data_IF_995792711912
#
_entry.id   IF_995792711912
#
_cell.length_a   1.000
_cell.length_b   1.000
_cell.length_c   1.000
_cell.angle_alpha   90.00
_cell.angle_beta   90.00
_cell.angle_gamma   90.00
#
_symmetry.space_group_name_H-M   'P 1'
#
loop_
_entity.id
_entity.type
_entity.pdbx_description
1 polymer ?
#
# COMPACT_ATOMS: atom_id res chain seq x y z
N UNK A 1 -10.57 -15.64 -1.59
CA UNK A 1 -9.76 -15.63 0.04
C UNK A 1 -8.99 -17.35 -0.17
N UNK A 2 -7.66 -17.52 -0.26
CA UNK A 2 -7.08 -18.61 -0.33
C UNK A 2 -5.61 -19.05 1.30
N UNK A 3 -5.76 -19.96 1.66
CA UNK A 3 -4.81 -20.12 2.64
C UNK A 3 -3.35 -20.74 1.82
N UNK A 4 -2.22 -20.50 1.76
CA UNK A 4 -0.61 -21.18 1.70
C UNK A 4 -0.76 -21.91 3.06
N UNK A 5 -0.53 -22.94 2.51
CA UNK A 5 0.69 -24.04 3.95
C UNK A 5 1.65 -24.34 3.54
N UNK A 6 2.58 -23.92 4.89
CA UNK A 6 3.85 -23.75 4.77
C UNK A 6 4.56 -25.52 5.07
N UNK A 7 3.90 -26.53 5.46
CA UNK A 7 4.08 -28.15 5.33
C UNK A 7 3.74 -28.27 3.81
N UNK A 8 3.27 -28.00 3.36
CA UNK A 8 2.98 -29.00 2.01
C UNK A 8 3.04 -27.61 0.55
N UNK A 9 3.38 -26.56 0.37
CA UNK A 9 3.90 -25.92 -0.34
C UNK A 9 2.58 -25.50 -1.36
N UNK A 10 1.07 -25.78 -0.68
CA UNK A 10 0.44 -26.30 -1.52
C UNK A 10 -0.71 -24.51 -1.12
N UNK A 11 -1.76 -23.78 -1.74
CA UNK A 11 -2.74 -23.25 -1.41
C UNK A 11 -4.18 -23.95 -1.78
N UNK A 12 -5.02 -23.69 -0.49
CA UNK A 12 -6.40 -24.36 -0.36
C UNK A 12 -6.99 -23.44 -1.34
N UNK A 13 -8.20 -24.61 -2.05
CA UNK A 13 -9.26 -23.82 -2.89
C UNK A 13 -9.73 -22.63 -2.66
N UNK A 14 -10.03 -21.69 -3.20
CA UNK A 14 -10.22 -20.13 -2.62
C UNK A 14 -11.82 -19.92 -2.19
N UNK A 15 -12.21 -19.13 -1.74
CA UNK A 15 -13.43 -18.83 -1.50
C UNK A 15 -13.78 -17.33 -1.71
N UNK A 16 -14.91 -17.41 -2.50
CA UNK A 16 -15.91 -16.37 -3.07
C UNK A 16 -16.04 -15.51 -1.39
N UNK A 17 -15.16 -13.80 -1.22
CA UNK A 17 -16.12 -13.47 -0.20
C UNK A 17 -16.55 -12.56 -0.21
N UNK A 18 -16.44 -11.53 -1.31
CA UNK A 18 -17.52 -10.80 -2.03
C UNK A 18 -17.24 -10.43 -3.87
N UNK A 19 -18.13 -10.12 -4.43
CA UNK A 19 -17.54 -9.81 -5.70
C UNK A 19 -18.43 -8.57 -6.11
N UNK A 20 -17.84 -7.60 -6.70
CA UNK A 20 -18.25 -6.05 -7.19
C UNK A 20 -18.05 -6.39 -8.53
N UNK A 21 -19.29 -5.98 -9.20
CA UNK A 21 -19.46 -6.00 -10.98
C UNK A 21 -18.08 -4.55 -11.46
N UNK A 22 -16.66 -4.83 -11.39
CA UNK A 22 -16.30 -3.43 -11.69
C UNK A 22 -14.89 -3.81 -11.73
N UNK A 23 -14.18 -3.09 -12.64
CA UNK A 23 -12.35 -3.40 -13.01
C UNK A 23 -11.94 -2.47 -12.52
N UNK A 24 -12.45 -1.41 -11.89
CA UNK A 24 -11.46 -0.27 -11.28
C UNK A 24 -10.92 -0.63 -9.66
N UNK A 25 -8.73 -1.08 -9.98
CA UNK A 25 -8.33 -1.28 -9.46
C UNK A 25 -8.12 -0.98 -7.96
N UNK A 26 -8.63 0.24 -7.75
CA UNK A 26 -8.79 1.05 -6.24
C UNK A 26 -9.71 0.41 -5.28
N UNK A 27 -11.00 -0.87 -5.68
CA UNK A 27 -11.69 -1.63 -5.22
C UNK A 27 -10.75 -2.64 -4.50
N UNK A 28 -9.90 -2.75 -4.28
CA UNK A 28 -8.86 -4.08 -3.54
C UNK A 28 -9.17 -3.83 -1.97
N UNK A 29 -9.02 -5.14 -1.96
CA UNK A 29 -9.29 -5.63 -0.33
C UNK A 29 -7.95 -5.42 0.52
N UNK A 30 -7.99 -5.53 2.00
CA UNK A 30 -7.15 -5.61 2.74
C UNK A 30 -7.40 -6.86 4.05
N UNK A 31 -6.65 -7.30 4.07
CA UNK A 31 -6.88 -8.72 5.21
C UNK A 31 -6.07 -8.60 6.36
N UNK A 32 -6.33 -8.81 7.30
CA UNK A 32 -6.06 -8.93 8.69
C UNK A 32 -6.77 -9.94 9.51
N UNK A 33 -5.83 -10.79 11.02
CA UNK A 33 -6.51 -11.57 11.89
C UNK A 33 -6.64 -10.39 13.19
N UNK A 34 -7.47 -11.06 14.05
CA UNK A 34 -7.60 -11.15 15.40
C UNK A 34 -6.72 -11.88 16.33
N UNK A 35 -6.67 -11.55 17.64
CA UNK A 35 -5.70 -11.97 18.50
C UNK A 35 -6.35 -13.56 18.60
N UNK A 36 -7.86 -14.14 18.11
CA UNK A 36 -8.26 -15.14 18.27
C UNK A 36 -8.46 -16.18 17.18
N UNK A 37 -8.15 -14.99 15.85
CA UNK A 37 -7.84 -16.46 14.31
C UNK A 37 -8.97 -15.45 13.78
N UNK A 38 -9.93 -15.06 14.09
CA UNK A 38 -10.94 -14.61 12.97
C UNK A 38 -9.96 -13.62 12.27
N UNK A 39 -10.55 -14.16 10.71
CA UNK A 39 -10.07 -13.75 9.76
C UNK A 39 -10.96 -12.02 9.16
N UNK A 40 -10.58 -11.22 9.06
CA UNK A 40 -10.94 -10.09 8.53
C UNK A 40 -10.74 -9.40 6.95
N UNK A 41 -11.60 -9.33 6.20
CA UNK A 41 -11.68 -8.38 4.83
C UNK A 41 -12.22 -7.27 5.06
N UNK A 42 -11.40 -5.89 4.42
CA UNK A 42 -11.98 -5.06 4.64
C UNK A 42 -12.16 -4.72 2.96
N UNK A 43 -13.26 -4.24 2.24
CA UNK A 43 -13.21 -4.24 0.90
C UNK A 43 -12.95 -2.97 0.54
N UNK A 44 -12.19 -1.99 0.00
CA UNK A 44 -12.12 -0.11 -0.20
C UNK A 44 -13.07 -0.35 -0.87
N UNK A 45 -13.76 1.29 -0.63
CA UNK A 45 -14.77 2.13 -0.97
C UNK A 45 -13.90 2.79 -1.98
N UNK A 46 -14.50 3.74 -3.09
CA UNK A 46 -14.04 4.50 -4.37
C UNK A 46 -14.60 5.82 -3.95
N UNK A 47 -13.72 6.95 -4.08
CA UNK A 47 -14.13 8.21 -3.75
C UNK A 47 -15.35 8.27 -2.85
N UNK A 48 -16.05 9.36 -3.21
CA UNK A 48 -17.11 9.67 -2.62
C UNK A 48 -18.24 8.68 -3.27
N UNK A 49 -18.50 8.16 -3.88
CA UNK A 49 -19.44 7.33 -4.72
C UNK A 49 -19.82 5.42 -3.97
N UNK A 50 -18.43 5.20 -3.86
CA UNK A 50 -18.59 3.52 -3.31
C UNK A 50 -18.36 3.65 -2.03
N UNK A 51 -19.56 2.84 -1.05
CA UNK A 51 -18.78 2.27 0.38
C UNK A 51 -18.04 1.05 0.06
N UNK A 52 -17.27 1.37 1.53
CA UNK A 52 -16.80 -0.38 1.50
C UNK A 52 -17.55 -1.26 2.37
N UNK A 53 -16.65 -2.64 2.64
CA UNK A 53 -17.35 -3.66 3.14
C UNK A 53 -16.62 -4.36 3.90
N UNK A 54 -17.24 -4.68 5.06
CA UNK A 54 -16.64 -5.78 6.46
C UNK A 54 -16.77 -6.91 6.25
N UNK A 55 -15.94 -7.57 6.30
CA UNK A 55 -16.20 -9.29 6.53
C UNK A 55 -15.70 -9.90 7.64
N UNK A 56 -15.85 -10.89 7.91
CA UNK A 56 -15.31 -11.49 9.23
C UNK A 56 -15.53 -13.10 9.12
N UNK A 57 -14.29 -13.91 9.16
CA UNK A 57 -14.96 -15.11 9.26
C UNK A 57 -15.67 -15.81 10.17
N UNK A 58 -16.49 -17.11 10.05
CA UNK A 58 -17.22 -17.33 10.98
C UNK A 58 -16.87 -18.12 12.04
N UNK A 59 -15.70 -18.60 11.79
CA UNK A 59 -14.74 -19.06 12.70
C UNK A 59 -13.43 -18.86 12.74
N UNK A 60 -12.73 -19.09 14.48
CA UNK A 60 -11.29 -18.92 14.37
C UNK A 60 -10.35 -19.49 12.92
N UNK A 61 -9.77 -19.45 12.53
CA UNK A 61 -8.31 -19.89 11.65
C UNK A 61 -9.00 -20.51 10.91
N UNK A 62 -10.29 -19.96 10.28
CA UNK A 62 -11.07 -20.58 8.98
C UNK A 62 -11.56 -19.71 7.92
N UNK A 63 -11.21 -19.87 7.09
CA UNK A 63 -11.22 -19.08 5.77
C UNK A 63 -12.89 -19.59 4.91
N UNK A 64 -13.45 -20.85 5.64
CA UNK A 64 -14.67 -21.12 4.31
C UNK A 64 -16.00 -20.52 4.53
N UNK A 65 -16.34 -19.75 5.22
CA UNK A 65 -17.48 -18.75 5.24
C UNK A 65 -17.15 -17.60 5.99
N UNK A 66 -17.82 -16.28 5.55
CA UNK A 66 -17.61 -15.35 6.16
C UNK A 66 -19.16 -14.35 6.09
N UNK A 67 -19.11 -13.97 7.71
CA UNK A 67 -20.32 -12.71 7.88
C UNK A 67 -19.78 -11.41 7.42
N UNK A 68 -21.14 -10.86 7.05
CA UNK A 68 -21.25 -9.18 6.49
C UNK A 68 -21.25 -8.21 7.93
N UNK A 69 -20.28 -8.02 8.30
CA UNK A 69 -20.45 -6.57 9.60
C UNK A 69 -20.26 -5.24 8.78
N UNK A 70 -20.57 -5.06 7.56
CA UNK A 70 -20.29 -3.92 7.30
C UNK A 70 -21.19 -2.59 7.95
N UNK A 71 -20.27 -1.49 8.36
CA UNK A 71 -20.41 -0.32 9.18
C UNK A 71 -21.51 0.26 8.44
N UNK A 72 -22.81 0.78 9.75
CA UNK A 72 -23.97 2.06 9.14
C UNK A 72 -22.95 3.20 8.45
N UNK A 73 -22.84 3.50 7.48
CA UNK A 73 -22.26 4.49 6.94
C UNK A 73 -22.19 5.41 8.08
N UNK A 74 -21.14 5.89 8.43
CA UNK A 74 -20.72 7.09 9.19
C UNK A 74 -20.91 8.71 8.48
N UNK A 75 -21.47 9.72 9.34
CA UNK A 75 -21.46 11.49 8.87
C UNK A 75 -20.39 11.53 9.89
N UNK A 76 -19.44 12.45 8.72
CA UNK A 76 -18.02 12.97 8.97
C UNK A 76 -18.18 14.28 9.24
N UNK A 77 -19.22 14.87 8.92
CA UNK A 77 -19.85 16.06 9.64
C UNK A 77 -19.00 16.87 10.99
N UNK A 78 -18.63 16.15 11.71
CA UNK A 78 -19.04 16.50 12.91
C UNK A 78 -17.53 16.08 12.96
N UNK A 79 -16.53 15.80 12.38
CA UNK A 79 -14.88 15.67 11.97
C UNK A 79 -14.33 16.47 11.28
N UNK A 80 -15.16 16.88 10.11
CA UNK A 80 -14.78 18.37 9.14
C UNK A 80 -14.50 19.46 10.55
N UNK A 81 -15.97 19.27 11.45
CA UNK A 81 -15.75 20.83 12.48
C UNK A 81 -13.96 20.80 12.75
N UNK A 82 -13.07 19.89 13.67
CA UNK A 82 -12.43 19.58 14.04
C UNK A 82 -11.46 20.07 13.46
N UNK A 83 -11.37 19.98 12.20
CA UNK A 83 -10.49 20.39 10.89
C UNK A 83 -10.49 21.79 10.78
N UNK A 84 -11.88 22.26 10.89
CA UNK A 84 -11.89 23.83 10.69
C UNK A 84 -11.30 24.44 11.43
N UNK A 85 -11.52 24.01 12.50
CA UNK A 85 -11.42 24.74 13.98
C UNK A 85 -9.74 24.51 14.26
N UNK A 86 -8.81 23.75 13.71
CA UNK A 86 -7.23 23.30 13.66
C UNK A 86 -6.93 24.27 12.58
N UNK A 87 -7.49 24.65 11.58
CA UNK A 87 -7.18 25.45 10.73
C UNK A 87 -6.91 26.68 10.93
N UNK A 88 -7.73 27.42 11.71
CA UNK A 88 -8.06 28.72 12.16
C UNK A 88 -9.32 29.37 11.07
N UNK A 89 -9.66 29.07 10.81
CA UNK A 89 -10.81 29.35 9.46
C UNK A 89 -12.37 28.96 10.02
N UNK A 90 -13.22 29.85 9.66
CA UNK A 90 -14.70 29.73 9.89
C UNK A 90 -15.45 28.83 8.60
N UNK A 91 -16.19 28.02 8.31
CA UNK A 91 -16.46 27.17 7.10
C UNK A 91 -17.98 26.57 7.65
N UNK A 92 -19.04 26.73 6.47
CA UNK A 92 -20.38 26.36 6.82
C UNK A 92 -20.27 24.77 6.56
N UNK A 93 -20.61 23.87 7.45
CA UNK A 93 -20.49 22.08 7.30
C UNK A 93 -22.30 22.20 7.29
N UNK A 94 -23.01 21.91 6.21
CA UNK A 94 -24.17 21.34 6.67
C UNK A 94 -24.76 19.99 6.20
N UNK A 95 -25.95 19.51 6.97
CA UNK A 95 -26.07 17.68 6.25
C UNK A 95 -25.25 16.89 6.94
N UNK A 96 -25.49 15.65 6.31
CA UNK A 96 -25.17 14.61 6.43
C UNK A 96 -23.52 14.43 5.03
N UNK A 97 -22.41 13.64 5.93
CA UNK A 97 -21.25 13.75 4.85
C UNK A 97 -20.90 12.44 5.20
N UNK A 98 -21.80 11.35 4.36
CA UNK A 98 -20.97 10.28 4.39
C UNK A 98 -19.75 10.09 3.83
N UNK A 99 -18.80 8.61 4.11
CA UNK A 99 -17.32 8.97 3.21
C UNK A 99 -17.28 7.26 3.25
N UNK A 100 -16.52 7.09 2.44
CA UNK A 100 -16.20 5.73 2.28
C UNK A 100 -14.34 5.96 2.40
N UNK A 101 -14.07 5.02 3.08
CA UNK A 101 -12.75 4.18 3.50
C UNK A 101 -12.09 3.97 2.27
N UNK A 102 -11.30 4.73 1.98
CA UNK A 102 -10.19 4.71 0.38
C UNK A 102 -9.08 4.21 0.59
N UNK A 103 -8.46 3.01 -0.44
CA UNK A 103 -7.25 2.47 0.28
C UNK A 103 -6.64 2.16 1.43
N UNK A 104 -7.23 1.75 2.26
CA UNK A 104 -7.27 1.57 3.71
C UNK A 104 -5.58 0.48 4.07
N UNK A 105 -5.25 0.78 4.83
CA UNK A 105 -4.28 -0.31 5.75
C UNK A 105 -5.05 -0.23 7.53
N UNK A 106 -5.09 -2.06 7.10
CA UNK A 106 -5.82 -2.63 8.23
C UNK A 106 -4.72 -3.40 9.76
N UNK A 107 -4.80 -2.69 10.94
CA UNK A 107 -4.20 -3.72 12.04
C UNK A 107 -4.16 -3.97 12.69
N UNK A 108 -4.42 -5.35 13.29
CA UNK A 108 -4.68 -5.50 14.87
C UNK A 108 -3.77 -4.79 16.23
N UNK A 109 -4.53 -4.25 16.93
CA UNK A 109 -4.11 -3.66 17.99
C UNK A 109 -4.53 -4.56 19.27
N UNK A 110 -3.89 -5.43 19.85
CA UNK A 110 -4.28 -5.60 21.36
C UNK A 110 -4.68 -4.53 22.06
N UNK A 111 -5.71 -4.90 23.09
CA UNK A 111 -6.47 -4.03 23.81
C UNK A 111 -7.18 -4.47 24.84
N UNK A 112 -7.23 -4.78 25.96
CA UNK A 112 -7.50 -5.46 27.04
C UNK A 112 -9.16 -4.91 27.54
N UNK A 113 -9.15 -3.15 27.17
CA UNK A 113 -10.27 -2.62 27.44
C UNK A 113 -11.48 -2.93 26.52
N UNK A 114 -11.30 -3.55 25.43
CA UNK A 114 -12.07 -3.79 24.29
C UNK A 114 -12.77 -5.29 24.45
N UNK A 115 -14.04 -5.66 24.19
CA UNK A 115 -14.82 -7.32 24.19
C UNK A 115 -13.89 -8.04 23.75
N UNK A 116 -13.34 -7.63 22.35
CA UNK A 116 -12.56 -8.63 21.17
C UNK A 116 -10.87 -8.81 22.06
N UNK A 117 -10.87 -7.76 22.93
CA UNK A 117 -9.46 -7.91 23.49
C UNK A 117 -8.49 -7.17 22.60
N UNK A 118 -9.39 -6.34 21.75
CA UNK A 118 -8.20 -5.32 20.74
C UNK A 118 -9.29 -4.38 19.32
N UNK A 119 -8.58 -3.91 18.85
CA UNK A 119 -9.56 -3.40 17.81
C UNK A 119 -8.53 -3.68 16.23
N UNK A 120 -8.99 -2.92 15.53
CA UNK A 120 -8.61 -2.84 13.87
C UNK A 120 -8.01 -0.98 14.10
N UNK A 121 -6.58 -0.93 14.26
CA UNK A 121 -6.02 0.43 13.48
C UNK A 121 -6.16 0.37 12.17
N UNK A 122 -7.26 1.79 11.71
CA UNK A 122 -7.26 1.98 10.23
C UNK A 122 -6.28 3.35 9.74
N UNK A 123 -5.18 2.78 8.89
CA UNK A 123 -5.42 4.14 7.86
C UNK A 123 -5.55 4.67 6.54
N UNK A 124 -6.43 5.28 6.52
CA UNK A 124 -6.66 5.30 5.72
C UNK A 124 -7.15 6.70 4.39
N UNK A 125 -7.35 7.14 3.37
CA UNK A 125 -8.13 8.31 2.69
C UNK A 125 -9.51 8.18 2.90
N UNK A 126 -10.14 9.87 3.13
CA UNK A 126 -11.39 10.25 2.91
C UNK A 126 -11.20 11.13 1.15
N UNK A 127 -12.14 11.24 0.86
CA UNK A 127 -12.37 12.09 -0.31
C UNK A 127 -13.64 13.77 -0.64
N UNK A 128 -12.88 14.51 -0.47
CA UNK A 128 -14.23 15.26 -0.66
C UNK A 128 -15.09 15.33 -1.46
N UNK A 129 -15.86 15.94 -1.55
CA UNK A 129 -16.68 16.42 -2.75
C UNK A 129 -16.37 17.94 -3.26
N UNK A 130 -16.99 18.20 -4.81
CA UNK A 130 -17.10 19.07 -5.14
C UNK A 130 -17.71 20.23 -4.73
N UNK A 131 -17.22 21.22 -4.04
CA UNK A 131 -17.19 22.25 -3.35
C UNK A 131 -16.99 22.45 -1.98
N UNK A 132 -16.26 20.98 -1.46
CA UNK A 132 -15.80 20.93 -0.40
C UNK A 132 -13.92 21.93 0.10
N UNK A 133 -13.95 22.66 -0.87
CA UNK A 133 -12.66 23.12 -1.37
C UNK A 133 -11.90 24.16 -0.07
N UNK A 134 -12.71 24.44 0.70
CA UNK A 134 -12.66 25.36 1.68
C UNK A 134 -12.29 24.48 2.96
N UNK A 135 -13.17 23.75 3.32
CA UNK A 135 -12.79 22.42 4.32
C UNK A 135 -11.62 21.67 4.41
N UNK A 136 -11.47 20.97 2.87
CA UNK A 136 -10.54 20.03 2.57
C UNK A 136 -9.13 20.81 2.12
N UNK A 137 -9.29 21.83 1.67
CA UNK A 137 -8.07 22.18 0.98
C UNK A 137 -7.25 22.14 -0.67
N UNK A 138 -7.89 20.71 -0.70
CA UNK A 138 -7.26 19.93 -1.93
C UNK A 138 -8.93 18.69 -2.35
N UNK A 139 -8.74 17.48 -2.78
CA UNK A 139 -9.91 16.85 -2.74
C UNK A 139 -9.74 15.15 -2.12
N UNK A 140 -8.47 15.43 -1.05
CA UNK A 140 -8.38 14.16 -0.29
C UNK A 140 -7.73 14.36 0.93
N UNK A 141 -7.49 13.25 2.30
CA UNK A 141 -7.40 13.44 3.61
C UNK A 141 -6.77 12.31 3.89
N UNK A 142 -5.44 12.13 4.61
CA UNK A 142 -5.48 10.88 5.45
C UNK A 142 -6.25 11.05 6.66
N UNK A 143 -6.67 9.69 6.91
CA UNK A 143 -7.37 9.58 8.20
C UNK A 143 -6.73 8.20 8.79
N UNK A 144 -6.56 8.46 10.82
CA UNK A 144 -7.07 7.06 11.41
C UNK A 144 -8.12 7.28 11.97
N UNK A 145 -8.70 5.71 11.92
CA UNK A 145 -9.54 5.73 13.15
C UNK A 145 -9.42 4.54 13.33
N UNK A 146 -10.05 3.73 14.71
CA UNK A 146 -10.57 2.03 15.50
C UNK A 146 -11.44 1.67 14.24
N UNK A 147 -11.44 0.53 14.31
CA UNK A 147 -12.57 -0.23 13.70
C UNK A 147 -12.84 -1.21 14.49
N UNK A 148 -14.20 -1.74 15.20
CA UNK A 148 -14.46 -2.50 16.30
C UNK A 148 -15.60 -3.09 15.87
N UNK A 149 -15.00 -4.62 15.72
CA UNK A 149 -16.01 -5.89 15.40
C UNK A 149 -16.86 -6.18 16.71
N UNK A 150 -18.08 -5.70 17.34
CA UNK A 150 -18.93 -6.00 18.29
C UNK A 150 -20.28 -6.72 18.03
N UNK A 151 -20.97 -7.08 18.22
CA UNK A 151 -22.31 -7.31 17.96
C UNK A 151 -22.49 -8.27 16.67
N UNK A 152 -23.54 -6.97 15.67
CA UNK A 152 -23.75 -7.84 14.25
C UNK A 152 -23.16 -6.94 13.21
N UNK A 153 -22.10 -5.83 13.34
CA UNK A 153 -21.95 -4.74 12.79
C UNK A 153 -20.70 -4.03 13.09
N UNK A 154 -19.61 -3.90 12.40
CA UNK A 154 -18.57 -2.84 12.75
C UNK A 154 -18.96 -1.29 13.10
N UNK A 155 -17.89 -0.83 13.76
CA UNK A 155 -18.29 0.44 14.22
C UNK A 155 -16.59 1.21 13.90
N UNK A 156 -16.78 1.99 13.71
CA UNK A 156 -15.57 3.26 13.07
C UNK A 156 -15.56 4.51 14.16
N UNK A 157 -14.81 4.42 15.05
CA UNK A 157 -14.42 5.07 16.40
C UNK A 157 -12.82 5.81 16.45
N UNK A 158 -12.61 6.97 17.05
CA UNK A 158 -11.58 7.71 16.98
C UNK A 158 -11.14 8.28 15.53
N UNK A 159 -12.28 8.29 14.93
CA UNK A 159 -11.95 9.40 13.86
C UNK A 159 -10.86 10.45 13.63
N UNK A 160 -9.70 9.92 13.64
CA UNK A 160 -8.51 11.42 13.76
C UNK A 160 -7.87 11.94 11.99
N UNK A 161 -8.60 13.09 11.91
CA UNK A 161 -7.68 13.63 10.62
C UNK A 161 -6.44 13.53 10.85
N UNK A 162 -5.06 13.04 10.23
CA UNK A 162 -3.84 13.09 9.95
C UNK A 162 -3.30 14.07 9.16
N UNK A 163 -3.40 14.30 7.88
CA UNK A 163 -2.90 15.36 7.01
C UNK A 163 -3.87 15.95 5.91
N UNK A 164 -3.84 16.82 5.57
CA UNK A 164 -5.10 17.62 5.54
C UNK A 164 -4.64 19.03 4.49
N UNK A 165 -2.99 18.92 3.91
CA UNK A 165 -3.09 20.15 3.56
C UNK A 165 -2.32 19.58 2.11
N UNK A 166 -3.44 20.20 1.10
CA UNK A 166 -2.91 19.62 -0.01
C UNK A 166 -3.17 18.32 -0.91
N UNK A 167 -4.09 17.73 -0.12
CA UNK A 167 -4.27 16.58 -0.35
C UNK A 167 -2.82 15.25 0.21
N UNK A 168 -3.29 13.80 0.18
CA UNK A 168 -1.99 13.11 0.70
C UNK A 168 -2.72 11.61 0.06
N UNK A 169 -1.14 10.75 -0.43
CA UNK A 169 -1.89 9.36 0.34
C UNK A 169 -0.62 8.83 1.70
N UNK A 170 -0.79 7.48 1.58
CA UNK A 170 -0.35 6.99 2.22
C UNK A 170 0.05 5.57 2.51
N UNK A 171 1.17 5.12 2.82
CA UNK A 171 1.30 4.08 3.03
C UNK A 171 1.95 3.44 4.82
N UNK A 172 1.29 2.32 5.17
CA UNK A 172 1.55 2.29 6.73
C UNK A 172 1.64 0.76 6.98
N UNK A 173 2.43 0.51 8.05
CA UNK A 173 2.80 -0.75 8.64
C UNK A 173 2.67 -0.81 9.91
N UNK A 174 1.86 -1.87 10.69
CA UNK A 174 1.99 -2.20 12.11
C UNK A 174 3.01 -3.24 12.62
N UNK A 175 3.33 -3.80 13.56
CA UNK A 175 3.63 -4.91 14.47
C UNK A 175 3.41 -4.53 16.24
N UNK A 176 2.20 -5.51 16.58
CA UNK A 176 1.50 -4.97 17.92
C UNK A 176 1.64 -3.42 17.80
N UNK A 177 1.85 -2.69 19.22
CA UNK A 177 1.39 -1.24 19.39
C UNK A 177 1.92 -0.26 18.74
N UNK A 178 3.21 -0.90 17.96
CA UNK A 178 4.09 -0.28 16.64
C UNK A 178 3.32 0.54 15.67
N UNK A 179 3.02 1.45 14.83
CA UNK A 179 2.66 1.93 13.72
C UNK A 179 3.24 2.71 13.27
N UNK A 180 3.54 2.61 11.86
CA UNK A 180 4.49 3.83 10.83
C UNK A 180 3.91 4.06 9.71
N UNK A 181 3.76 5.19 9.27
CA UNK A 181 3.22 5.98 8.22
C UNK A 181 4.26 6.68 7.82
N UNK A 182 4.02 6.48 6.46
CA UNK A 182 4.65 7.46 5.55
C UNK A 182 3.21 7.91 4.49
N UNK A 183 3.65 9.36 4.35
CA UNK A 183 2.56 10.00 2.90
C UNK A 183 3.33 11.51 2.42
N UNK A 184 2.69 11.46 1.02
CA UNK A 184 3.35 12.36 0.34
C UNK A 184 2.28 13.66 0.07
N UNK A 185 2.37 14.75 -0.83
CA UNK A 185 1.91 15.81 -0.73
C UNK A 185 1.29 16.01 -2.23
N UNK A 186 0.22 16.45 -2.66
CA UNK A 186 -0.86 16.62 -3.72
C UNK A 186 -0.75 17.31 -4.45
N UNK A 187 0.18 18.86 -4.59
CA UNK A 187 -0.40 20.24 -4.96
C UNK A 187 -1.45 20.07 -6.46
N UNK A 188 -1.97 21.01 -6.35
CA UNK A 188 -3.19 21.16 -7.10
C UNK A 188 -4.16 20.45 -7.53
N UNK A 189 -4.33 19.43 -7.18
CA UNK A 189 -5.06 17.84 -6.82
C UNK A 189 -4.26 17.19 -8.66
N UNK A 190 -3.77 17.84 -9.01
CA UNK A 190 -3.57 17.07 -10.42
C UNK A 190 -2.58 15.30 -9.98
N UNK A 191 -3.39 14.43 -10.41
CA UNK A 191 -2.99 13.44 -10.03
C UNK A 191 -1.91 12.48 -10.12
N UNK A 192 -0.52 13.25 -10.65
CA UNK A 192 0.16 13.34 -11.44
C UNK A 192 1.53 13.63 -10.40
N UNK A 193 1.05 15.13 -10.07
CA UNK A 193 1.95 15.75 -8.71
C UNK A 193 1.59 15.27 -7.76
N UNK A 194 2.23 14.13 -7.33
CA UNK A 194 2.63 13.29 -6.05
C UNK A 194 4.05 13.80 -5.68
N UNK A 195 4.71 14.39 -4.81
CA UNK A 195 5.69 15.21 -4.19
C UNK A 195 5.93 14.93 -2.71
N UNK A 196 7.23 15.69 -2.54
CA UNK A 196 7.57 15.54 -1.05
C UNK A 196 7.14 14.33 -0.66
N UNK A 197 8.21 13.72 0.63
CA UNK A 197 8.35 12.56 1.25
C UNK A 197 7.81 13.04 3.37
N UNK A 198 7.03 12.04 3.60
CA UNK A 198 6.46 12.81 5.37
C UNK A 198 6.74 11.36 5.54
N UNK A 199 7.15 11.52 7.49
CA UNK A 199 6.94 10.02 8.28
C UNK A 199 6.41 10.17 9.58
N UNK A 200 5.48 9.55 10.44
CA UNK A 200 5.21 9.50 11.44
C UNK A 200 4.97 8.24 12.16
N UNK A 201 5.19 8.16 13.50
CA UNK A 201 4.91 7.00 13.64
C UNK A 201 4.10 7.32 15.37
N UNK A 202 3.47 5.80 15.45
CA UNK A 202 2.89 5.31 17.37
C UNK A 202 3.80 4.28 17.49
N UNK A 203 3.76 4.36 18.80
CA UNK A 203 3.71 3.43 19.76
C UNK A 203 3.35 2.60 20.73
N UNK A 204 1.29 3.70 20.46
CA UNK A 204 0.56 2.81 21.81
C UNK A 204 -0.61 3.00 20.55
N UNK A 205 -0.70 2.43 19.59
CA UNK A 205 -1.70 1.82 18.84
C UNK A 205 -2.33 2.91 17.73
N UNK A 206 -1.84 3.92 17.75
CA UNK A 206 -2.48 5.22 17.04
C UNK A 206 -3.01 6.23 18.35
N UNK A 207 -2.89 6.10 19.42
CA UNK A 207 -3.82 7.29 20.29
C UNK A 207 -2.34 8.87 19.66
N UNK A 208 -1.43 8.49 20.00
CA UNK A 208 -0.29 9.66 20.07
C UNK A 208 0.68 9.62 18.87
N UNK A 209 0.87 10.07 18.05
CA UNK A 209 1.81 10.40 16.90
C UNK A 209 2.88 11.11 17.33
N UNK A 210 4.31 10.54 15.87
CA UNK A 210 5.58 11.43 16.42
C UNK A 210 5.88 11.58 15.19
N UNK A 211 7.21 12.41 15.42
CA UNK A 211 8.20 12.56 14.19
C UNK A 211 9.59 11.73 14.61
N UNK A 212 10.27 11.40 13.24
CA UNK A 212 11.31 10.52 12.92
C UNK A 212 11.94 10.92 14.66
N UNK A 213 12.42 12.05 15.24
CA UNK A 213 12.83 12.44 16.19
C UNK A 213 12.36 12.37 17.75
N UNK A 214 11.28 11.20 17.73
CA UNK A 214 10.42 11.41 18.68
C UNK A 214 9.64 12.21 19.43
N UNK A 215 9.43 13.14 18.34
CA UNK A 215 8.63 15.10 19.10
C UNK A 215 7.29 14.84 18.51
N UNK A 216 6.36 15.10 19.34
CA UNK A 216 4.76 14.69 19.59
C UNK A 216 4.30 15.53 18.63
N UNK A 217 3.48 15.15 17.38
CA UNK A 217 2.89 16.01 16.19
C UNK A 217 1.81 16.38 16.84
N UNK A 218 1.26 17.52 16.67
CA UNK A 218 0.06 17.45 16.64
C UNK A 218 -0.81 17.62 15.41
N UNK A 219 -2.05 16.79 15.28
CA UNK A 219 -3.36 16.54 14.79
C UNK A 219 -4.20 18.00 14.70
N UNK A 220 -4.81 17.57 13.49
CA UNK A 220 -4.53 17.39 12.05
C UNK A 220 -2.87 18.10 11.78
N UNK A 221 -2.53 17.92 10.46
CA UNK A 221 -1.93 18.69 9.86
C UNK A 221 -2.15 19.63 8.79
N UNK A 222 -2.53 21.04 8.98
CA UNK A 222 -2.94 21.68 8.13
C UNK A 222 -2.17 22.58 7.62
N UNK A 223 -0.51 22.80 7.77
CA UNK A 223 0.07 23.73 7.02
C UNK A 223 1.23 23.31 6.50
N UNK A 224 2.20 24.05 5.94
CA UNK A 224 3.20 23.90 5.45
C UNK A 224 4.72 23.97 6.48
N UNK A 225 3.88 24.27 7.67
CA UNK A 225 4.90 24.60 8.70
C UNK A 225 4.82 23.13 9.74
N UNK A 226 3.96 22.53 9.54
CA UNK A 226 3.10 21.78 10.15
C UNK A 226 3.99 20.27 9.64
N UNK A 227 3.92 20.49 8.51
CA UNK A 227 4.62 18.96 7.49
C UNK A 227 6.23 19.21 7.54
N UNK A 228 6.80 20.00 7.81
CA UNK A 228 7.84 20.64 7.56
C UNK A 228 8.42 20.09 8.94
N UNK A 229 7.97 19.50 10.60
CA UNK A 229 8.56 19.05 11.46
C UNK A 229 8.19 17.49 11.38
N UNK A 230 7.57 16.64 10.32
CA UNK A 230 7.80 15.37 9.75
C UNK A 230 8.27 14.80 8.46
N UNK A 231 8.79 15.91 8.21
CA UNK A 231 9.52 15.59 7.14
C UNK A 231 11.07 14.76 6.58
N UNK A 232 10.52 13.70 5.85
CA UNK A 232 11.78 12.98 5.32
C UNK A 232 12.50 13.70 4.39
N UNK A 233 11.72 13.98 3.16
CA UNK A 233 12.64 15.17 1.95
C UNK A 233 11.76 15.51 1.02
N UNK A 234 11.96 16.75 1.40
CA UNK A 234 10.95 17.88 0.37
C UNK A 234 11.52 18.20 -0.85
N UNK A 235 10.21 18.42 -1.93
CA UNK A 235 11.27 18.52 -3.50
C UNK A 235 9.95 19.62 -4.27
N UNK A 236 9.11 20.13 -3.15
CA UNK A 236 8.17 21.45 -3.83
C UNK A 236 8.54 22.43 -3.18
N UNK A 237 8.75 23.19 -4.02
CA UNK A 237 8.29 24.83 -3.22
C UNK A 237 7.79 25.49 -4.54
N UNK A 238 6.34 25.85 -4.08
CA UNK A 238 5.14 26.82 -4.58
C UNK A 238 6.31 28.05 -4.98
N UNK A 239 7.13 28.29 -4.54
CA UNK A 239 7.69 30.11 -5.05
C UNK A 239 7.97 29.57 -6.60
N UNK A 240 8.52 28.03 -6.83
CA UNK A 240 9.27 28.20 -7.99
C UNK A 240 8.70 27.90 -9.30
N UNK A 241 8.99 28.58 -10.08
CA UNK A 241 8.84 28.05 -11.68
C UNK A 241 8.66 26.74 -12.11
N UNK A 242 7.62 25.76 -12.44
CA UNK A 242 7.16 24.22 -12.36
C UNK A 242 7.13 23.40 -11.03
N UNK A 243 7.20 24.32 -9.63
CA UNK A 243 6.93 24.18 -8.26
C UNK A 243 7.90 22.43 -7.99
N UNK A 244 7.59 21.50 -8.56
CA UNK A 244 8.03 20.17 -8.35
C UNK A 244 9.21 19.85 -8.72
N UNK A 245 10.57 19.97 -8.54
CA UNK A 245 11.74 19.35 -8.32
C UNK A 245 11.71 17.97 -8.68
N UNK A 246 10.82 17.28 -7.84
CA UNK A 246 10.60 15.88 -8.10
C UNK A 246 9.65 15.25 -7.94
N UNK A 247 8.75 14.02 -8.40
CA UNK A 247 8.07 13.15 -7.69
C UNK A 247 7.81 12.04 -7.06
N UNK A 248 6.92 12.09 -6.02
CA UNK A 248 7.60 10.74 -4.99
C UNK A 248 6.29 9.60 -4.98
N UNK A 249 6.15 8.47 -5.31
CA UNK A 249 5.28 7.70 -4.81
C UNK A 249 5.73 6.49 -4.35
N UNK A 250 5.34 6.63 -3.09
CA UNK A 250 5.57 5.54 -1.83
C UNK A 250 4.95 3.81 -2.60
N UNK A 251 5.89 2.93 -1.97
CA UNK A 251 5.64 1.93 -2.58
C UNK A 251 5.21 0.51 -1.32
N UNK A 252 6.04 0.70 -0.58
CA UNK A 252 6.02 0.10 0.89
C UNK A 252 6.76 0.61 1.95
N UNK A 253 6.57 0.55 3.49
CA UNK A 253 6.85 0.65 4.60
C UNK A 253 7.62 -0.37 5.54
N UNK A 254 8.46 -0.48 5.72
CA UNK A 254 8.80 -1.47 6.90
C UNK A 254 9.62 -0.80 8.18
N UNK A 255 9.93 -1.19 9.59
CA UNK A 255 10.60 -0.54 10.25
C UNK A 255 11.41 -1.30 10.89
N UNK A 256 12.61 -1.79 11.51
CA UNK A 256 13.22 -2.15 12.78
C UNK A 256 12.88 -1.47 13.99
N UNK A 257 13.49 -2.83 15.16
CA UNK A 257 13.30 -2.27 16.33
C UNK A 257 11.64 -1.90 16.68
N UNK A 258 11.58 -1.15 17.90
CA UNK A 258 9.82 -1.01 18.49
C UNK A 258 9.96 0.36 19.07
N UNK A 259 9.02 0.52 19.47
CA UNK A 259 8.64 2.05 19.97
C UNK A 259 9.36 3.23 20.12
N UNK A 260 10.09 3.69 20.32
CA UNK A 260 11.22 5.00 19.95
C UNK A 260 12.49 4.66 19.93
N UNK A 261 12.71 3.83 19.56
CA UNK A 261 13.61 3.22 19.04
C UNK A 261 13.41 2.76 17.66
N UNK A 262 12.15 3.03 16.73
CA UNK A 262 11.59 2.73 15.77
C UNK A 262 13.01 3.02 14.78
N UNK A 263 13.02 2.41 13.77
CA UNK A 263 13.91 2.69 12.43
C UNK A 263 13.28 2.11 11.19
N UNK A 264 13.07 3.36 10.47
CA UNK A 264 11.72 2.91 9.29
C UNK A 264 12.80 2.96 7.89
N UNK A 265 12.23 2.15 7.06
CA UNK A 265 12.83 2.74 5.60
C UNK A 265 11.37 2.33 4.84
N UNK A 266 11.30 3.45 4.31
CA UNK A 266 10.38 3.74 2.82
C UNK A 266 11.32 3.77 1.86
N UNK A 267 9.91 2.50 1.04
CA UNK A 267 10.23 2.26 -0.39
C UNK A 267 9.25 3.65 -1.45
N UNK A 268 10.35 4.07 -2.36
CA UNK A 268 9.84 4.51 -3.23
C UNK A 268 10.42 5.11 -4.73
N UNK A 269 9.14 5.19 -5.65
CA UNK A 269 9.93 5.43 -6.69
C UNK A 269 9.70 6.61 -6.70
N UNK A 270 11.30 7.57 -7.39
CA UNK A 270 11.35 8.99 -7.89
C UNK A 270 10.90 9.10 -9.22
N UNK A 271 10.23 10.07 -9.53
CA UNK A 271 9.98 10.64 -11.35
C UNK A 271 10.68 12.15 -11.36
N UNK A 272 11.29 12.41 -12.69
CA UNK A 272 10.66 13.74 -12.61
C UNK A 272 9.79 13.60 -13.95
N UNK A 273 9.46 12.75 -14.25
CA UNK A 273 8.14 12.53 -15.35
C UNK A 273 6.85 13.56 -14.92
N UNK A 274 6.05 14.48 -15.62
CA UNK A 274 4.74 14.76 -15.07
C UNK A 274 3.74 14.07 -15.85
N UNK A 275 3.82 12.64 -15.77
CA UNK A 275 2.22 12.22 -16.96
C UNK A 275 2.80 10.63 -15.93
N UNK A 276 1.74 9.72 -16.08
CA UNK A 276 1.37 8.57 -15.88
C UNK A 276 1.61 7.57 -17.29
N UNK A 277 3.05 7.91 -18.17
CA UNK A 277 2.84 7.38 -19.48
C UNK A 277 4.20 6.51 -18.84
N UNK A 278 4.12 5.31 -19.12
CA UNK A 278 5.67 4.22 -19.29
C UNK A 278 6.59 4.80 -20.23
N UNK A 279 8.02 5.39 -19.56
CA UNK A 279 8.94 5.90 -20.57
C UNK A 279 10.29 5.04 -19.92
N UNK A 280 11.29 4.32 -21.07
CA UNK A 280 12.46 4.40 -20.58
C UNK A 280 13.69 5.61 -20.20
N UNK A 281 13.00 6.61 -21.26
CA UNK A 281 14.04 8.23 -21.13
C UNK A 281 13.81 8.92 -20.00
N UNK A 282 12.36 9.02 -19.25
CA UNK A 282 12.29 9.71 -17.85
C UNK A 282 13.05 9.22 -16.88
N UNK A 283 13.62 10.10 -16.06
CA UNK A 283 14.00 9.24 -15.13
C UNK A 283 13.52 9.22 -14.01
N UNK A 284 12.51 7.98 -13.55
CA UNK A 284 11.96 6.90 -13.11
C UNK A 284 13.47 6.22 -12.45
N UNK A 285 12.87 6.28 -10.94
CA UNK A 285 13.98 5.19 -9.92
C UNK A 285 13.20 4.41 -8.91
N UNK A 286 14.09 3.64 -8.72
CA UNK A 286 13.62 3.15 -7.04
C UNK A 286 14.84 3.79 -6.09
N UNK A 287 13.56 3.93 -4.81
CA UNK A 287 14.78 4.31 -3.93
C UNK A 287 14.20 4.09 -2.50
N UNK A 288 14.96 4.01 -1.67
CA UNK A 288 14.66 3.91 -0.07
C UNK A 288 15.17 5.14 0.28
N UNK A 289 14.32 5.78 1.43
CA UNK A 289 14.78 6.33 2.35
C UNK A 289 14.69 5.77 4.08
N UNK A 290 15.59 5.86 4.65
CA UNK A 290 16.08 5.23 5.91
C UNK A 290 16.32 5.81 6.87
N UNK A 291 15.59 5.70 8.12
CA UNK A 291 16.10 6.82 9.32
C UNK A 291 17.18 6.15 10.19
N UNK A 292 18.65 6.77 10.32
CA UNK A 292 19.36 6.38 10.87
C UNK A 292 19.81 6.19 12.31
N UNK A 293 18.60 7.11 12.89
CA UNK A 293 18.43 7.22 14.49
C UNK A 293 18.91 8.62 14.49
N UNK A 294 18.70 9.26 13.98
CA UNK A 294 19.65 10.88 14.11
C UNK A 294 18.88 11.69 12.15
N UNK A 295 19.50 11.60 11.45
CA UNK A 295 19.26 11.95 9.75
C UNK A 295 18.70 10.97 8.88
N UNK A 296 17.76 11.41 8.07
CA UNK A 296 17.32 10.01 7.03
C UNK A 296 18.47 10.57 5.96
N UNK A 297 18.43 9.17 5.59
CA UNK A 297 19.46 8.74 4.65
C UNK A 297 18.21 8.35 2.94
N UNK A 298 19.10 8.67 2.16
CA UNK A 298 17.69 8.24 0.88
C UNK A 298 18.70 8.13 -0.27
N UNK A 299 18.87 6.97 -0.99
CA UNK A 299 19.52 6.18 -1.47
C UNK A 299 18.59 5.69 -2.73
N UNK A 300 19.11 6.04 -3.40
CA UNK A 300 18.81 5.06 -5.20
C UNK A 300 19.19 3.64 -5.21
N UNK A 301 18.11 2.82 -5.18
CA UNK A 301 18.74 1.70 -5.51
C UNK A 301 18.70 0.91 -6.61
N UNK A 302 17.62 1.67 -7.60
CA UNK A 302 17.65 0.92 -9.55
C UNK A 302 16.86 2.19 -10.43
N UNK A 303 17.61 2.06 -11.26
CA UNK A 303 17.29 2.67 -12.54
C UNK A 303 16.26 2.21 -13.47
N UNK A 304 16.19 1.11 -13.02
CA UNK A 304 15.26 -0.14 -14.35
C UNK A 304 13.96 -0.20 -13.26
N UNK A 305 13.11 0.92 -13.39
CA UNK A 305 11.41 0.98 -13.36
C UNK A 305 11.38 2.15 -14.41
N UNK A 306 10.24 2.17 -15.15
CA UNK A 306 9.97 2.70 -16.06
C UNK A 306 8.98 3.27 -16.29
N UNK A 307 8.29 3.36 -14.81
CA UNK A 307 6.76 3.96 -14.30
C UNK A 307 6.67 4.13 -13.03
N UNK A 308 5.85 5.78 -12.83
CA UNK A 308 5.39 5.97 -11.36
C UNK A 308 4.90 4.93 -10.44
N UNK A 309 4.01 3.91 -11.30
CA UNK A 309 3.08 2.89 -10.35
C UNK A 309 4.41 1.75 -9.93
N UNK A 310 5.31 1.61 -10.90
CA UNK A 310 5.75 0.11 -10.75
C UNK A 310 6.24 0.14 -9.15
N UNK A 311 5.90 -0.91 -8.74
CA UNK A 311 5.82 -1.29 -7.37
C UNK A 311 6.15 -2.13 -6.39
N UNK A 312 7.14 -1.96 -5.92
CA UNK A 312 8.44 -3.20 -4.81
C UNK A 312 7.60 -3.07 -3.55
N UNK A 313 8.38 -3.76 -3.17
CA UNK A 313 8.04 -4.57 -1.29
C UNK A 313 9.56 -4.50 -1.01
N UNK A 314 9.44 -4.70 0.62
CA UNK A 314 10.09 -4.71 1.17
C UNK A 314 10.14 -5.88 1.98
N UNK A 315 11.19 -6.50 2.26
CA UNK A 315 11.32 -7.84 2.79
C UNK A 315 12.45 -7.88 4.28
N UNK A 316 11.84 -8.10 5.64
CA UNK A 316 13.71 -8.07 6.19
C UNK A 316 14.48 -8.83 5.91
N UNK A 317 15.56 -9.01 5.78
CA UNK A 317 16.89 -9.63 5.57
C UNK A 317 17.89 -8.68 6.63
N UNK A 318 18.17 -9.66 7.67
CA UNK A 318 18.99 -9.28 8.36
C UNK A 318 19.22 -8.18 9.10
N UNK A 319 20.13 -7.23 9.32
CA UNK A 319 20.04 -6.21 9.56
C UNK A 319 19.55 -5.00 8.82
N UNK A 320 18.67 -5.41 7.08
CA UNK A 320 18.27 -4.33 6.82
C UNK A 320 17.25 -5.47 5.37
N UNK A 321 16.72 -4.55 4.45
CA UNK A 321 15.77 -5.82 3.97
C UNK A 321 16.37 -6.41 2.05
N UNK A 322 15.90 -6.95 1.95
CA UNK A 322 15.70 -7.58 0.75
C UNK A 322 14.28 -6.72 0.03
N UNK A 323 14.36 -5.96 -0.63
CA UNK A 323 14.09 -5.68 -2.24
C UNK A 323 13.52 -6.25 -3.18
N UNK A 324 11.95 -6.71 -3.26
CA UNK A 324 11.57 -7.18 -4.48
C UNK A 324 10.73 -5.73 -5.48
N UNK A 325 10.97 -6.10 -6.79
CA UNK A 325 10.29 -5.17 -7.71
C UNK A 325 10.25 -5.46 -9.10
N UNK A 326 9.31 -4.54 -9.75
CA UNK A 326 9.52 -5.04 -11.30
C UNK A 326 10.39 -3.81 -12.06
N UNK A 327 11.28 -4.85 -12.56
CA UNK A 327 12.71 -4.49 -13.35
C UNK A 327 12.41 -4.04 -14.94
N UNK A 328 12.75 -2.86 -15.48
CA UNK A 328 12.19 -2.59 -16.75
C UNK A 328 13.83 -3.15 -17.86
N UNK A 329 13.76 -3.99 -18.46
CA UNK A 329 14.44 -4.64 -19.23
C UNK A 329 15.33 -3.85 -20.36
N UNK A 330 16.62 -2.71 -19.87
CA UNK A 330 16.34 -2.04 -20.67
C UNK A 330 16.82 -2.26 -22.42
N UNK A 331 17.97 -3.25 -22.37
CA UNK A 331 17.62 -4.28 -24.04
C UNK A 331 16.62 -4.29 -24.47
N UNK A 332 15.26 -4.36 -23.83
CA UNK A 332 14.27 -4.31 -24.46
C UNK A 332 13.69 -3.31 -24.79
N UNK A 333 13.89 -2.30 -24.72
CA UNK A 333 13.31 -0.68 -24.53
C UNK A 333 11.70 -1.03 -24.53
N UNK A 334 11.27 -1.48 -23.65
CA UNK A 334 9.75 -1.94 -23.64
C UNK A 334 9.58 -1.14 -22.15
N UNK A 335 8.53 -0.15 -22.11
CA UNK A 335 8.33 0.89 -20.83
C UNK A 335 6.51 0.46 -20.80
N UNK A 336 6.40 -0.49 -20.00
CA UNK A 336 5.24 -1.29 -20.38
C UNK A 336 4.03 -0.95 -18.16
N UNK A 337 5.52 -0.13 -17.40
CA UNK A 337 4.43 0.20 -16.12
C UNK A 337 4.53 -1.09 -15.58
N UNK A 338 5.93 -2.01 -15.82
CA UNK A 338 5.84 -3.34 -14.99
C UNK A 338 7.49 -3.77 -15.42
N UNK A 339 8.04 -5.02 -15.37
CA UNK A 339 9.45 -5.40 -15.84
C UNK A 339 9.23 -6.82 -15.81
N UNK A 340 10.59 -7.20 -15.67
CA UNK A 340 10.46 -8.90 -14.90
C UNK A 340 10.80 -8.77 -13.22
N UNK A 341 10.28 -9.66 -12.65
CA UNK A 341 10.34 -9.44 -11.39
C UNK A 341 11.71 -9.94 -11.16
N UNK A 342 12.27 -9.17 -9.99
CA UNK A 342 13.52 -9.11 -10.22
C UNK A 342 13.94 -8.55 -8.23
N UNK A 343 15.14 -9.23 -7.33
CA UNK A 343 15.13 -8.78 -6.04
C UNK A 343 16.42 -7.96 -6.21
N UNK A 344 16.54 -7.14 -5.00
CA UNK A 344 18.21 -6.84 -4.46
C UNK A 344 18.34 -6.98 -3.12
N UNK A 345 19.59 -6.59 -2.30
CA UNK A 345 19.42 -6.48 -1.41
C UNK A 345 19.95 -5.18 -0.97
N UNK A 346 19.70 -4.47 0.06
CA UNK A 346 19.62 -3.29 0.53
C UNK A 346 20.81 -3.36 1.47
N UNK A 347 21.98 -2.27 1.03
CA UNK A 347 23.24 -2.16 1.81
C UNK A 347 23.25 -1.02 3.07
N UNK A 348 22.68 -0.92 3.74
CA UNK A 348 23.08 -0.11 4.71
C UNK A 348 22.07 1.43 4.44
N UNK A 349 22.84 2.26 4.80
CA UNK A 349 22.25 3.51 4.49
C UNK A 349 23.75 4.67 3.85
N UNK A 350 24.14 4.15 2.97
CA UNK A 350 25.46 5.02 2.34
C UNK A 350 25.84 4.42 1.10
N UNK A 351 24.88 3.65 0.26
CA UNK A 351 25.87 3.38 -1.03
C UNK A 351 24.19 2.80 -1.79
N UNK A 352 24.36 3.47 -3.01
CA UNK A 352 23.60 3.00 -3.98
C UNK A 352 23.66 1.49 -4.60
N UNK A 353 22.74 0.68 -4.43
CA UNK A 353 23.04 -0.69 -4.57
C UNK A 353 22.70 -0.68 -6.54
N UNK A 354 23.64 -1.46 -7.16
CA UNK A 354 23.74 -1.33 -8.48
C UNK A 354 23.39 -3.20 -9.06
N UNK A 355 23.88 -4.57 -8.08
CA UNK A 355 23.35 -5.56 -8.24
C UNK A 355 21.85 -5.79 -7.59
N UNK A 356 21.66 -6.71 -8.95
CA UNK A 356 20.09 -7.16 -9.33
C UNK A 356 20.18 -8.67 -9.29
N UNK A 357 19.14 -9.29 -8.89
CA UNK A 357 18.93 -10.88 -9.28
C UNK A 357 17.45 -10.93 -9.87
N UNK A 358 17.48 -10.98 -11.33
CA UNK A 358 16.19 -10.72 -12.01
C UNK A 358 15.51 -12.90 -11.47
N UNK A 359 14.49 -12.62 -11.56
CA UNK A 359 13.77 -13.69 -10.78
C UNK A 359 12.66 -14.55 -11.99
N UNK A 360 12.46 -13.80 -12.82
CA UNK A 360 11.57 -13.93 -14.09
C UNK A 360 12.60 -13.92 -15.30
N UNK A 361 12.70 -14.51 -16.40
CA UNK A 361 12.92 -14.43 -17.84
C UNK A 361 11.32 -14.20 -18.91
N UNK A 362 10.71 -14.30 -18.84
CA UNK A 362 9.45 -13.82 -19.40
C UNK A 362 9.37 -12.97 -20.27
N UNK A 363 10.28 -12.15 -20.16
CA UNK A 363 9.99 -10.46 -20.57
C UNK A 363 9.93 -10.45 -21.81
N UNK A 364 8.83 -10.21 -22.99
CA UNK A 364 9.11 -10.65 -24.20
C UNK A 364 9.65 -9.29 -24.92
N UNK A 365 10.37 -9.54 -26.06
CA UNK A 365 11.26 -8.68 -26.70
C UNK A 365 10.03 -8.39 -27.68
N UNK A 366 9.96 -6.81 -27.82
CA UNK A 366 9.09 -6.27 -28.53
C UNK A 366 9.60 -6.48 -30.44
N UNK A 367 10.92 -6.13 -30.41
CA UNK A 367 11.25 -6.78 -31.72
C UNK A 367 11.56 -7.94 -32.12
N UNK A 368 10.96 -8.96 -31.67
CA UNK A 368 10.39 -9.97 -32.28
C UNK A 368 9.39 -9.85 -33.03
N UNK A 369 8.37 -9.37 -33.25
CA UNK A 369 7.57 -8.44 -34.70
C UNK A 369 6.34 -9.78 -34.47
N UNK A 370 6.21 -10.55 -33.41
CA UNK A 370 5.62 -11.53 -33.56
C UNK A 370 4.03 -10.83 -33.63
N UNK A 371 2.74 -11.25 -34.25
CA UNK A 371 1.49 -10.93 -34.30
C UNK A 371 1.12 -11.33 -32.43
N UNK A 372 1.42 -11.87 -32.05
CA UNK A 372 1.71 -12.71 -30.58
C UNK A 372 2.10 -11.59 -29.58
N UNK A 373 2.69 -10.81 -29.83
CA UNK A 373 3.97 -10.04 -28.89
C UNK A 373 2.82 -9.87 -27.67
N UNK A 374 1.92 -8.79 -27.81
CA UNK A 374 0.92 -8.12 -26.84
C UNK A 374 0.03 -9.37 -26.28
N UNK A 375 -0.30 -10.38 -27.16
CA UNK A 375 -0.68 -11.83 -26.45
C UNK A 375 -0.07 -12.06 -25.52
N UNK A 376 1.52 -12.83 -25.28
CA UNK A 376 2.68 -13.08 -25.14
C UNK A 376 2.93 -12.50 -23.36
N UNK A 377 2.55 -10.66 -23.66
CA UNK A 377 3.61 -9.91 -22.89
C UNK A 377 3.23 -10.41 -21.05
N UNK A 378 4.10 -10.00 -20.73
CA UNK A 378 4.19 -10.72 -18.94
C UNK A 378 5.29 -9.71 -18.39
N UNK A 379 4.13 -8.68 -18.13
CA UNK A 379 4.92 -7.24 -16.93
C UNK A 379 4.69 -7.89 -15.85
N UNK A 380 5.26 -8.05 -15.18
CA UNK A 380 4.91 -8.13 -13.31
C UNK A 380 5.46 -6.55 -12.53
N UNK A 381 4.03 -6.50 -12.06
CA UNK A 381 3.68 -5.67 -11.23
C UNK A 381 3.19 -6.02 -9.67
N UNK A 382 3.00 -4.97 -9.07
CA UNK A 382 2.49 -4.43 -7.49
C UNK A 382 2.90 -5.90 -6.56
N UNK A 383 4.13 -5.94 -6.56
CA UNK A 383 4.43 -6.57 -5.51
C UNK A 383 3.72 -5.80 -3.96
N UNK A 384 3.46 -6.89 -3.05
CA UNK A 384 3.39 -6.60 -1.84
C UNK A 384 3.91 -7.79 -0.31
N UNK A 385 4.21 -7.13 0.23
CA UNK A 385 4.73 -8.02 1.79
C UNK A 385 3.84 -8.47 1.86
N UNK A 386 3.83 -9.66 2.51
CA UNK A 386 3.36 -10.24 3.60
C UNK A 386 3.38 -10.12 4.90
N UNK A 387 2.60 -9.81 5.93
CA UNK A 387 2.57 -9.47 7.00
C UNK A 387 3.58 -10.66 8.11
N UNK A 388 4.46 -10.59 8.44
CA UNK A 388 4.80 -11.33 9.49
C UNK A 388 5.61 -12.53 8.55
N UNK A 389 5.64 -12.37 7.09
CA UNK A 389 6.26 -13.57 6.34
C UNK A 389 7.23 -14.25 6.67
N UNK A 390 7.66 -15.28 6.18
CA UNK A 390 8.04 -16.34 6.28
C UNK A 390 9.08 -16.73 4.99
N UNK A 391 10.44 -17.39 5.41
CA UNK A 391 10.82 -17.49 4.24
C UNK A 391 10.38 -18.11 2.94
N UNK A 392 9.59 -18.68 2.86
CA UNK A 392 9.39 -19.81 2.14
C UNK A 392 7.50 -19.07 1.50
N UNK A 393 7.92 -17.85 1.83
CA UNK A 393 6.40 -16.57 1.25
C UNK A 393 6.55 -15.92 2.01
N UNK A 394 7.51 -15.03 1.64
CA UNK A 394 8.04 -13.53 1.34
C UNK A 394 6.68 -12.42 0.93
N UNK A 395 5.90 -12.56 -0.18
CA UNK A 395 5.01 -11.46 -0.90
C UNK A 395 4.23 -12.28 -1.76
N UNK A 396 3.36 -11.75 -2.47
CA UNK A 396 2.53 -11.77 -3.73
C UNK A 396 2.55 -10.74 -4.94
N UNK A 397 2.59 -11.17 -6.09
CA UNK A 397 2.88 -10.06 -7.01
C UNK A 397 1.94 -10.62 -8.08
N UNK A 398 1.89 -9.13 -9.15
CA UNK A 398 0.62 -9.85 -10.29
C UNK A 398 1.55 -9.37 -11.35
N UNK A 399 1.36 -10.49 -12.97
CA UNK A 399 2.03 -10.48 -14.09
C UNK A 399 0.68 -10.14 -14.92
N UNK A 400 0.97 -9.87 -16.40
CA UNK A 400 0.19 -10.05 -17.36
C UNK A 400 0.78 -8.58 -18.45
N UNK A 401 -0.79 -8.17 -19.19
CA UNK A 401 -0.91 -7.28 -20.09
C UNK A 401 -1.32 -6.73 -19.83
N UNK A 402 -1.13 -5.25 -19.32
CA UNK A 402 -2.05 -4.03 -18.81
C UNK A 402 -2.96 -3.39 -19.56
N UNK A 403 -2.91 -3.55 -21.33
CA UNK A 403 -3.82 -3.34 -22.23
C UNK A 403 -4.59 -4.27 -22.63
N UNK A 404 -4.49 -5.39 -22.23
CA UNK A 404 -5.29 -6.76 -22.08
C UNK A 404 -6.47 -7.11 -21.20
N UNK A 405 -7.23 -6.24 -20.70
CA UNK A 405 -8.46 -7.53 -19.71
C UNK A 405 -9.35 -8.10 -20.24
N UNK A 406 -8.67 -9.67 -20.34
CA UNK A 406 -9.51 -10.70 -21.48
C UNK A 406 -9.78 -11.53 -19.99
N UNK A 407 -8.35 -12.24 -18.90
CA UNK A 407 -8.90 -13.55 -17.90
C UNK A 407 -8.73 -13.14 -16.81
N UNK A 408 -8.40 -11.81 -15.72
CA UNK A 408 -7.70 -12.05 -14.93
C UNK A 408 -6.31 -11.96 -15.17
N UNK A 409 -5.61 -11.04 -13.90
CA UNK A 409 -4.27 -11.45 -13.66
C UNK A 409 -3.05 -12.50 -13.29
N UNK A 410 -2.76 -13.22 -13.65
CA UNK A 410 -2.23 -14.27 -12.62
C UNK A 410 -1.50 -13.88 -11.77
N UNK A 411 -1.64 -14.46 -10.57
CA UNK A 411 -0.93 -14.39 -9.26
C UNK A 411 -0.29 -14.92 -8.58
N UNK A 412 1.32 -14.25 -8.61
CA UNK A 412 2.46 -15.07 -7.92
C UNK A 412 2.64 -14.72 -6.63
N UNK A 413 3.19 -15.91 -5.88
CA UNK A 413 3.81 -15.99 -4.73
C UNK A 413 5.06 -16.00 -4.91
N UNK A 414 6.36 -15.28 -3.75
CA UNK A 414 7.30 -14.94 -3.98
C UNK A 414 8.01 -15.49 -2.43
N UNK A 415 9.15 -16.28 -2.82
CA UNK A 415 9.96 -16.93 -1.31
C UNK A 415 11.26 -15.84 -0.82
N UNK A 416 11.69 -15.95 0.17
CA UNK A 416 12.89 -15.60 0.56
C UNK A 416 14.00 -15.58 -0.75
N UNK A 417 14.21 -16.87 -1.08
CA UNK A 417 15.41 -16.88 -2.36
C UNK A 417 15.20 -16.75 -3.91
N UNK A 418 13.89 -16.04 -3.63
CA UNK A 418 13.51 -15.31 -4.92
C UNK A 418 12.81 -16.67 -6.36
N UNK A 419 12.11 -17.65 -5.59
CA UNK A 419 11.93 -18.50 -6.20
C UNK A 419 10.33 -17.62 -6.43
N UNK A 420 9.78 -17.99 -7.91
CA UNK A 420 8.57 -17.83 -7.88
C UNK A 420 7.27 -18.83 -8.26
N UNK A 421 6.20 -18.65 -7.96
CA UNK A 421 5.39 -19.76 -8.16
C UNK A 421 4.25 -19.34 -7.93
N UNK A 422 3.15 -19.62 -9.41
CA UNK A 422 2.03 -19.09 -10.12
C UNK A 422 0.79 -19.92 -9.28
N UNK A 423 -0.41 -18.97 -8.71
CA UNK A 423 -1.37 -19.53 -8.27
C UNK A 423 -2.29 -19.90 -9.65
N UNK A 424 -2.70 -20.96 -9.59
CA UNK A 424 -3.39 -22.12 -10.55
C UNK A 424 -4.53 -21.05 -11.52
N UNK A 425 -4.57 -20.84 -12.42
CA UNK A 425 -5.54 -20.00 -13.10
C UNK A 425 -6.89 -20.75 -13.13
N UNK A 426 -6.73 -22.28 -13.38
CA UNK A 426 -7.94 -23.11 -12.98
C UNK A 426 -7.64 -24.17 -11.81
N UNK A 427 -8.81 -24.35 -11.68
CA UNK A 427 -8.65 -25.91 -10.40
C UNK A 427 -9.21 -27.30 -10.97
N UNK A 428 -8.91 -27.69 -11.77
CA UNK A 428 -8.98 -29.23 -11.92
C UNK A 428 -8.92 -30.35 -10.77
N UNK A 429 -8.33 -30.14 -10.20
CA UNK A 429 -8.25 -31.33 -8.96
C UNK A 429 -7.92 -30.86 -8.09
N UNK A 430 -8.47 -30.99 -7.22
CA UNK A 430 -8.18 -31.03 -5.31
C UNK A 430 -8.26 -31.75 -4.07
N UNK A 431 -6.97 -31.72 -3.50
CA UNK A 431 -6.80 -32.58 -2.92
C UNK A 431 -7.20 -33.38 -1.67
N UNK A 432 -7.04 -34.46 -0.87
CA UNK A 432 -7.69 -34.99 0.15
C UNK A 432 -8.01 -33.79 1.59
N UNK A 433 -6.88 -32.94 1.11
CA UNK A 433 -6.46 -31.76 2.48
C UNK A 433 -7.55 -30.44 1.54
N UNK A 434 -8.58 -31.02 0.60
CA UNK A 434 -8.59 -29.44 0.32
C UNK A 434 -7.93 -28.45 -0.20
N UNK A 435 -6.58 -28.91 -0.97
CA UNK A 435 -5.46 -28.05 -1.57
C UNK A 435 -5.06 -28.46 -2.51
N UNK A 436 -4.51 -27.50 -3.44
CA UNK A 436 -4.42 -27.06 -4.90
C UNK A 436 -3.04 -27.38 -5.35
N UNK A 437 -2.20 -27.65 -6.22
CA UNK A 437 -0.81 -27.42 -6.16
C UNK A 437 -0.76 -26.26 -7.27
N UNK A 438 0.47 -25.32 -6.95
CA UNK A 438 1.07 -24.31 -6.99
C UNK A 438 1.44 -24.51 -8.24
N UNK A 439 1.80 -23.91 -9.70
CA UNK A 439 1.97 -23.97 -10.78
C UNK A 439 3.99 -23.63 -10.65
N UNK A 440 4.97 -24.36 -10.98
CA UNK A 440 6.24 -23.93 -11.44
C UNK A 440 6.43 -23.11 -12.44
N UNK A 441 5.80 -21.71 -12.73
CA UNK A 441 5.63 -21.34 -14.20
C UNK A 441 5.76 -19.96 -13.97
N UNK A 442 6.90 -18.96 -14.64
CA UNK A 442 7.01 -17.56 -14.81
C UNK A 442 6.07 -17.10 -16.46
N UNK A 443 5.25 -17.92 -16.84
CA UNK A 443 4.40 -17.56 -17.68
C UNK A 443 3.30 -16.75 -17.11
N UNK A 444 2.76 -15.52 -17.65
CA UNK A 444 1.63 -15.07 -17.68
C UNK A 444 0.31 -15.87 -18.27
N UNK A 445 0.36 -16.82 -19.06
CA UNK A 445 0.00 -17.02 -19.93
C UNK A 445 -0.73 -18.72 -19.40
N UNK A 446 -1.63 -19.62 -19.90
CA UNK A 446 -1.37 -20.75 -19.76
C UNK A 446 -0.93 -21.99 -21.11
#
# INVERSE_FOLDING_TARGET
MARFNHNTGKVSEPVLVHMKCTDDPHDNAVINLDQAGYVYVLVSGRSTSRGNFVFKSSAPNSIESFVDYTPLMDDYADHFKDLIAAAGQDFPISGTHYRGINYPKMFWIDDPAYSQKGYFRLIYTVYCNSGEVQTCKSSRQVYSAKMVVDGTKASIQDITPIAAYKGHYAIAKARGKDVVIAFNVHPGNNLDDRTNLYYMHSFDGGENWFNAKNQRVSLPIVSPEGLKTVAVREYYDPASIGGIGRRIYMKDIDFMSSGMAKRPTILYVGSLSGDHQPSTLADHYLAKARWTGTTWSNVRLANQVDHNYSSGMLHPNGSDYRVFYPDTIDEKNNAMAGGAAAYLDTGGTSSSVWGRTLISNDVVDPASGSSSYLYNLCEYNYFKSVLNGSNDFVGIFAGGNMHQYREGAPIFIVDLAGNIKRLPTSINYVDGNGEVSLENSEACHN
#
